data_IF_959082806151
#
_entry.id   IF_959082806151
#
_cell.length_a   1.000
_cell.length_b   1.000
_cell.length_c   1.000
_cell.angle_alpha   90.00
_cell.angle_beta   90.00
_cell.angle_gamma   90.00
#
_symmetry.space_group_name_H-M   'P 1'
#
loop_
_entity.id
_entity.type
_entity.pdbx_description
1 polymer ?
#
# COMPACT_ATOMS: atom_id res chain seq x y z
N UNK A 1 4.11 -3.59 -44.30
CA UNK A 1 3.70 -3.60 -42.90
C UNK A 1 4.55 -3.63 -42.60
N UNK A 2 4.67 -2.37 -41.58
CA UNK A 2 6.09 -2.78 -40.58
C UNK A 2 5.43 -3.42 -39.46
N UNK A 3 5.63 -4.82 -38.86
CA UNK A 3 5.37 -5.42 -37.61
C UNK A 3 5.65 -4.52 -36.42
N UNK A 4 4.83 -3.38 -35.75
CA UNK A 4 5.00 -2.89 -35.08
C UNK A 4 5.80 -3.97 -33.40
N UNK A 5 6.95 -3.71 -33.50
CA UNK A 5 7.13 -4.78 -32.36
C UNK A 5 7.18 -4.64 -30.83
N UNK A 6 5.52 -4.98 -30.49
CA UNK A 6 5.35 -4.55 -29.13
C UNK A 6 6.44 -4.96 -28.31
N UNK A 7 7.38 -3.80 -27.55
CA UNK A 7 8.07 -4.28 -26.44
C UNK A 7 8.17 -5.37 -25.68
N UNK A 8 9.06 -6.20 -25.61
CA UNK A 8 8.87 -7.45 -24.76
C UNK A 8 8.37 -6.89 -23.48
N UNK A 9 7.33 -7.92 -23.20
CA UNK A 9 6.82 -7.71 -21.75
C UNK A 9 8.13 -8.84 -21.03
N UNK A 10 8.08 -8.36 -19.58
CA UNK A 10 9.71 -8.17 -18.61
C UNK A 10 8.25 -8.74 -17.54
N UNK A 11 7.26 -8.33 -17.24
CA UNK A 11 6.28 -8.36 -15.97
C UNK A 11 7.14 -9.73 -14.98
N UNK A 12 6.96 -10.89 -15.59
CA UNK A 12 7.78 -12.19 -15.07
C UNK A 12 9.03 -11.96 -14.20
N UNK A 13 9.84 -11.15 -15.34
CA UNK A 13 11.06 -10.55 -14.90
C UNK A 13 11.47 -9.87 -13.31
N UNK A 14 10.46 -8.95 -13.67
CA UNK A 14 10.13 -7.91 -12.65
C UNK A 14 9.39 -8.27 -11.41
N UNK A 15 8.47 -9.34 -11.58
CA UNK A 15 7.59 -9.88 -10.36
C UNK A 15 9.07 -10.72 -9.60
N UNK A 16 9.67 -11.30 -10.37
CA UNK A 16 10.78 -11.67 -9.63
C UNK A 16 11.87 -11.37 -9.06
N UNK A 17 11.93 -10.17 -9.27
CA UNK A 17 13.23 -8.98 -8.91
C UNK A 17 12.41 -8.34 -7.79
N UNK A 18 10.98 -8.30 -7.68
CA UNK A 18 10.67 -7.71 -6.62
C UNK A 18 11.00 -9.02 -5.36
N UNK A 19 10.29 -9.84 -5.72
CA UNK A 19 10.08 -10.99 -4.87
C UNK A 19 11.25 -11.38 -4.51
N UNK A 20 13.07 -11.76 -4.43
CA UNK A 20 13.88 -11.46 -4.13
C UNK A 20 14.61 -10.11 -3.57
N UNK A 21 14.00 -8.90 -3.50
CA UNK A 21 14.23 -7.74 -3.00
C UNK A 21 13.47 -7.91 -1.55
N UNK A 22 12.19 -8.27 -1.83
CA UNK A 22 11.30 -8.69 -0.28
C UNK A 22 12.13 -9.49 0.26
N UNK A 23 12.55 -10.56 -0.02
CA UNK A 23 13.38 -11.75 0.65
C UNK A 23 14.60 -11.01 1.65
N UNK A 24 15.19 -10.48 0.50
CA UNK A 24 16.56 -9.26 0.85
C UNK A 24 16.19 -8.50 2.30
N UNK A 25 14.88 -7.73 1.71
CA UNK A 25 14.50 -6.81 2.57
C UNK A 25 14.40 -7.76 4.21
N UNK A 26 13.49 -8.58 3.93
CA UNK A 26 13.52 -9.22 5.02
C UNK A 26 14.40 -9.66 6.23
N UNK A 27 15.52 -10.10 5.57
CA UNK A 27 16.71 -10.41 5.94
C UNK A 27 17.70 -8.95 6.44
N UNK A 28 17.23 -8.01 5.85
CA UNK A 28 17.86 -7.26 6.20
C UNK A 28 17.41 -6.11 7.20
N UNK A 29 16.13 -6.40 7.60
CA UNK A 29 15.15 -5.58 8.43
C UNK A 29 15.18 -6.73 9.94
N UNK A 30 15.40 -8.05 9.79
CA UNK A 30 15.93 -8.59 10.62
C UNK A 30 17.31 -8.22 11.35
N UNK A 31 18.44 -7.97 10.45
CA UNK A 31 19.80 -8.09 10.98
C UNK A 31 19.81 -6.59 11.87
N UNK A 32 19.26 -5.65 11.14
CA UNK A 32 19.00 -4.49 12.26
C UNK A 32 18.35 -4.91 13.19
N UNK A 33 17.00 -5.37 13.36
CA UNK A 33 16.65 -5.50 14.73
C UNK A 33 17.15 -6.10 15.59
N UNK A 34 18.35 -7.09 15.29
CA UNK A 34 18.80 -7.62 16.08
C UNK A 34 20.31 -6.86 16.38
N UNK A 35 20.62 -6.11 15.56
CA UNK A 35 21.90 -5.42 15.90
C UNK A 35 21.50 -3.71 16.96
N UNK A 36 20.39 -3.05 16.33
CA UNK A 36 20.47 -2.44 17.43
C UNK A 36 19.27 -2.25 18.55
N UNK A 37 18.90 -3.28 18.29
CA UNK A 37 17.54 -3.91 19.42
C UNK A 37 17.97 -5.35 20.21
N UNK A 38 19.48 -5.91 19.96
CA UNK A 38 19.90 -7.07 21.01
C UNK A 38 19.02 -8.04 19.61
N UNK A 39 19.12 -9.38 20.63
CA UNK A 39 18.50 -10.43 20.55
C UNK A 39 17.46 -10.40 20.69
N UNK A 40 15.87 -10.28 20.15
CA UNK A 40 14.38 -10.59 20.52
C UNK A 40 14.23 -11.26 21.55
N UNK A 41 14.54 -10.49 22.61
CA UNK A 41 15.06 -11.60 24.09
C UNK A 41 13.52 -11.91 24.40
N UNK A 42 13.24 -13.31 24.00
CA UNK A 42 12.34 -14.01 24.93
C UNK A 42 12.79 -14.42 26.05
N UNK A 43 13.80 -13.97 26.31
CA UNK A 43 13.87 -14.53 28.01
C UNK A 43 13.16 -14.23 29.02
N UNK A 44 12.17 -14.93 29.53
CA UNK A 44 11.00 -14.31 30.38
C UNK A 44 9.77 -14.34 29.55
N UNK A 45 9.44 -14.26 28.23
CA UNK A 45 8.11 -14.25 27.60
C UNK A 45 7.51 -13.20 27.77
N UNK A 46 8.40 -12.25 27.51
CA UNK A 46 8.38 -10.70 26.84
C UNK A 46 9.67 -10.34 25.77
N UNK A 47 8.37 -9.64 24.65
CA UNK A 47 9.14 -8.97 23.52
C UNK A 47 9.85 -7.80 24.09
N UNK A 48 11.05 -7.23 23.92
CA UNK A 48 11.52 -6.29 24.13
C UNK A 48 10.89 -5.30 22.79
N UNK A 49 9.93 -4.07 22.92
CA UNK A 49 9.52 -3.52 22.43
C UNK A 49 10.03 -2.63 21.25
N UNK A 50 11.75 -2.73 21.20
CA UNK A 50 12.60 -1.71 20.38
C UNK A 50 12.56 -2.92 18.98
N UNK A 51 12.32 -4.04 19.10
CA UNK A 51 12.33 -4.87 18.58
C UNK A 51 11.83 -4.82 16.91
N UNK A 52 10.66 -4.85 17.46
CA UNK A 52 9.54 -4.76 16.22
C UNK A 52 9.32 -3.73 15.84
N UNK A 53 9.69 -2.88 16.27
CA UNK A 53 10.16 -1.11 15.94
C UNK A 53 11.12 -1.18 14.59
N UNK A 54 12.26 -1.67 15.39
CA UNK A 54 13.36 -1.66 14.23
C UNK A 54 13.33 -2.35 13.04
N UNK A 55 12.61 -3.74 13.31
CA UNK A 55 12.16 -4.71 12.38
C UNK A 55 11.19 -3.80 11.39
N UNK A 56 9.96 -3.51 11.42
CA UNK A 56 9.30 -2.84 11.14
C UNK A 56 9.83 -1.37 10.54
N UNK A 57 10.54 -0.40 10.56
CA UNK A 57 10.54 0.63 10.10
C UNK A 57 11.37 0.25 9.19
N UNK A 58 12.35 -0.64 9.58
CA UNK A 58 13.70 -1.20 7.93
C UNK A 58 12.52 -1.58 6.84
N UNK A 59 11.68 -2.66 7.47
CA UNK A 59 11.05 -3.43 6.30
C UNK A 59 9.70 -2.55 5.61
N UNK A 60 9.23 -1.69 6.62
CA UNK A 60 8.16 -0.86 5.59
C UNK A 60 9.11 0.17 4.82
N UNK A 61 10.43 0.98 5.23
CA UNK A 61 11.05 2.16 4.49
C UNK A 61 12.03 1.45 3.29
N UNK A 62 12.18 0.07 3.36
CA UNK A 62 12.86 -0.94 1.88
C UNK A 62 11.58 -1.31 1.02
N UNK A 63 10.36 -1.69 1.72
CA UNK A 63 9.11 -2.10 1.25
C UNK A 63 8.75 -0.92 0.00
N UNK A 64 8.83 0.27 0.07
CA UNK A 64 8.61 0.96 -0.46
C UNK A 64 9.62 1.40 -1.16
N UNK A 65 10.72 1.63 -0.73
CA UNK A 65 12.20 1.48 -2.06
C UNK A 65 11.80 0.60 -3.11
N UNK A 66 11.71 -0.51 -3.01
CA UNK A 66 11.29 -1.65 -3.45
C UNK A 66 10.33 -1.42 -4.80
N UNK A 67 9.36 -0.88 -4.23
CA UNK A 67 8.05 -0.36 -4.92
C UNK A 67 8.42 0.55 -6.23
N UNK A 68 8.92 1.45 -5.36
CA UNK A 68 9.49 2.34 -6.02
C UNK A 68 10.21 2.00 -7.51
N UNK A 69 11.35 0.89 -7.03
CA UNK A 69 12.15 0.43 -8.66
C UNK A 69 11.77 -0.78 -9.33
N UNK A 70 9.95 -1.05 -8.92
CA UNK A 70 9.54 -1.68 -10.18
C UNK A 70 8.40 0.23 -10.89
N UNK A 71 8.35 0.86 -10.48
CA UNK A 71 7.81 2.08 -10.77
C UNK A 71 8.81 3.01 -11.87
N UNK A 72 10.17 3.09 -11.61
CA UNK A 72 11.14 2.90 -12.20
C UNK A 72 11.68 2.07 -13.63
N UNK A 73 11.60 0.78 -13.24
CA UNK A 73 11.26 -0.38 -14.36
C UNK A 73 9.86 0.17 -15.17
N UNK A 74 9.10 0.97 -14.74
CA UNK A 74 8.04 0.91 -15.95
C UNK A 74 6.61 0.18 -16.05
N UNK A 75 6.45 -0.77 -14.38
CA UNK A 75 6.27 -1.29 -13.76
C UNK A 75 5.50 -1.19 -12.78
N UNK A 76 4.02 -1.99 -12.66
CA UNK A 76 3.34 -1.50 -11.42
C UNK A 76 2.46 -3.00 -10.91
N UNK A 77 1.99 -2.63 -9.41
CA UNK A 77 1.32 -4.27 -9.04
C UNK A 77 -0.64 -3.21 -9.46
N UNK A 78 -0.72 -4.69 -9.92
CA UNK A 78 -1.99 -4.29 -10.74
C UNK A 78 -3.20 -3.51 -10.14
N UNK A 79 -3.46 -2.21 -10.66
CA UNK A 79 -4.45 -1.56 -9.68
C UNK A 79 -6.04 -1.77 -9.55
N UNK A 80 -6.41 -1.91 -8.33
CA UNK A 80 -7.56 -2.41 -8.11
C UNK A 80 -8.64 -1.37 -8.21
N UNK A 81 -9.16 -1.14 -9.32
CA UNK A 81 -10.40 0.29 -9.46
C UNK A 81 -11.35 0.16 -8.94
N UNK A 82 -12.15 -1.18 -8.40
CA UNK A 82 -13.00 -1.33 -8.20
C UNK A 82 -13.79 -1.34 -6.47
N UNK A 83 -12.94 -0.45 -5.99
CA UNK A 83 -13.48 -0.11 -4.32
C UNK A 83 -13.48 1.19 -4.36
N UNK A 84 -14.21 1.83 -5.52
CA UNK A 84 -14.07 3.50 -5.53
C UNK A 84 -16.07 3.64 -5.26
N UNK A 85 -16.09 2.58 -4.43
CA UNK A 85 -17.43 3.00 -3.77
C UNK A 85 -16.94 3.76 -2.24
N UNK A 86 -16.80 4.83 -2.10
CA UNK A 86 -16.59 5.67 -0.55
C UNK A 86 -16.25 4.79 0.66
N UNK A 87 -15.04 4.25 0.45
CA UNK A 87 -14.80 3.15 1.51
C UNK A 87 -15.27 2.81 2.27
N UNK A 88 -16.71 1.70 2.05
CA UNK A 88 -18.11 1.36 2.39
C UNK A 88 -17.14 0.44 3.69
N UNK A 89 -17.70 0.81 5.04
CA UNK A 89 -17.14 -0.29 6.18
C UNK A 89 -17.07 -1.55 6.46
N UNK A 90 -18.19 -2.02 5.03
CA UNK A 90 -18.27 -3.36 4.64
C UNK A 90 -17.27 -3.86 4.00
N UNK A 91 -17.23 -3.54 2.93
CA UNK A 91 -15.93 -4.13 1.96
C UNK A 91 -14.48 -4.45 2.44
N UNK A 92 -14.23 -4.08 3.62
CA UNK A 92 -13.04 -4.55 3.88
C UNK A 92 -12.36 -5.96 4.29
N UNK A 93 -13.75 -6.66 3.88
CA UNK A 93 -13.38 -8.59 4.46
C UNK A 93 -12.83 -9.23 3.43
N UNK A 94 -12.09 -8.98 2.36
CA UNK A 94 -11.73 -9.98 1.35
C UNK A 94 -9.92 -9.25 0.48
N UNK A 95 -9.00 -9.92 0.91
CA UNK A 95 -7.68 -10.44 0.22
C UNK A 95 -6.82 -9.57 0.18
N UNK A 96 -6.11 -9.42 1.37
CA UNK A 96 -4.66 -8.80 2.58
C UNK A 96 -3.83 -9.68 1.65
N UNK A 97 -3.68 -10.81 1.49
CA UNK A 97 -2.76 -12.02 1.19
C UNK A 97 -2.52 -12.28 -0.20
N UNK A 98 -2.67 -11.58 -1.01
CA UNK A 98 -1.76 -12.00 -2.36
C UNK A 98 -0.63 -10.86 -3.00
N UNK A 99 0.18 -12.22 -3.47
CA UNK A 99 1.52 -11.34 -4.11
C UNK A 99 1.09 -10.07 -5.25
N UNK A 100 1.10 -9.15 -5.16
CA UNK A 100 0.96 -8.60 -5.98
C UNK A 100 1.50 -8.70 -7.41
N UNK A 101 0.33 -8.87 -8.30
CA UNK A 101 0.54 -8.93 -10.00
C UNK A 101 0.95 -7.88 -10.75
N UNK A 102 2.44 -8.29 -10.99
CA UNK A 102 2.96 -7.25 -11.74
C UNK A 102 3.16 -6.64 -12.88
N UNK A 103 2.26 -5.73 -13.51
CA UNK A 103 1.56 -5.41 -14.94
C UNK A 103 2.92 -4.50 -15.23
N UNK A 104 2.74 -3.75 -16.56
CA UNK A 104 3.85 -3.24 -17.28
C UNK A 104 2.78 -1.93 -17.90
N UNK A 105 3.09 -0.82 -17.18
CA UNK A 105 2.89 0.72 -17.33
C UNK A 105 2.67 0.82 -18.47
N UNK A 106 0.83 0.45 -18.68
CA UNK A 106 0.28 1.79 -20.35
C UNK A 106 0.19 3.38 -19.98
N UNK A 107 0.11 3.72 -21.29
CA UNK A 107 0.12 5.32 -21.23
C UNK A 107 -1.13 6.00 -20.10
N UNK A 108 -2.50 5.37 -20.42
CA UNK A 108 -3.33 5.71 -19.44
C UNK A 108 -2.95 5.52 -18.53
N UNK A 109 -2.34 4.70 -17.98
CA UNK A 109 -2.06 4.35 -16.31
C UNK A 109 -0.92 5.43 -15.88
N UNK A 110 0.13 5.70 -16.54
CA UNK A 110 0.95 7.02 -16.53
C UNK A 110 0.22 8.29 -16.69
N UNK A 111 -0.41 8.52 -17.39
CA UNK A 111 -1.05 10.03 -17.09
C UNK A 111 -2.16 9.73 -15.75
N UNK A 112 -3.02 8.92 -15.32
CA UNK A 112 -3.27 8.66 -14.40
C UNK A 112 -2.43 8.49 -13.01
N UNK A 113 -1.16 8.36 -13.03
CA UNK A 113 -0.28 7.64 -11.80
C UNK A 113 0.77 9.36 -11.97
N UNK A 114 0.37 9.91 -12.90
CA UNK A 114 1.14 11.54 -13.18
C UNK A 114 0.14 12.79 -12.33
N UNK A 115 -0.84 12.61 -12.48
CA UNK A 115 -2.51 13.42 -11.94
C UNK A 115 -2.18 13.30 -9.91
N UNK A 116 -1.13 12.15 -9.45
CA UNK A 116 -1.36 12.20 -8.14
C UNK A 116 -0.67 12.91 -7.45
N UNK A 117 -1.05 13.45 -5.87
CA UNK A 117 -0.90 14.19 -5.57
C UNK A 117 0.77 13.88 -4.41
N UNK A 118 1.76 13.93 -5.09
CA UNK A 118 3.24 13.56 -5.14
C UNK A 118 3.40 14.41 -3.44
N UNK A 119 3.77 14.82 -3.01
CA UNK A 119 3.81 15.22 -2.02
C UNK A 119 2.77 14.90 -0.82
N UNK A 120 1.50 14.72 -1.04
CA UNK A 120 0.58 13.81 0.07
C UNK A 120 0.98 12.30 0.06
N UNK A 121 0.92 12.14 -1.11
CA UNK A 121 1.67 10.09 -1.28
C UNK A 121 2.48 10.19 -0.52
N UNK A 122 4.00 11.12 -0.44
CA UNK A 122 5.33 10.89 0.84
C UNK A 122 4.85 11.49 1.79
N UNK A 123 4.06 12.43 2.18
CA UNK A 123 3.41 12.54 3.56
C UNK A 123 2.60 11.19 4.31
N UNK A 124 1.90 10.42 3.34
CA UNK A 124 1.21 9.05 3.64
C UNK A 124 2.40 8.26 4.15
N UNK A 125 2.91 8.13 2.96
CA UNK A 125 3.99 6.72 3.02
C UNK A 125 4.95 6.94 4.28
N UNK A 126 5.41 8.00 4.39
CA UNK A 126 5.76 8.65 5.66
C UNK A 126 5.05 8.22 7.13
N UNK A 127 3.96 8.60 7.32
CA UNK A 127 3.21 8.80 8.02
C UNK A 127 2.90 6.97 8.42
N UNK A 128 2.69 6.14 7.71
CA UNK A 128 2.34 5.05 7.66
C UNK A 128 3.43 3.98 8.00
N UNK A 129 4.74 4.63 7.87
CA UNK A 129 6.36 4.03 8.19
C UNK A 129 6.56 4.17 9.47
N UNK A 130 5.83 5.53 9.79
CA UNK A 130 6.12 5.83 11.56
C UNK A 130 4.90 5.29 12.61
N UNK A 131 4.02 5.56 11.61
CA UNK A 131 2.87 4.71 12.71
C UNK A 131 2.53 3.40 12.91
N UNK A 132 3.09 2.07 11.87
CA UNK A 132 2.34 0.85 12.46
C UNK A 132 3.66 0.31 13.39
N UNK A 133 5.00 0.82 13.18
CA UNK A 133 6.29 0.51 14.49
C UNK A 133 5.54 1.35 15.48
N UNK A 134 5.40 2.72 15.34
CA UNK A 134 4.51 3.04 17.09
C UNK A 134 3.87 1.96 17.55
N UNK A 135 2.66 2.32 16.66
CA UNK A 135 1.74 1.41 17.60
C UNK A 135 1.79 0.70 18.25
N UNK A 136 3.22 -0.82 17.48
CA UNK A 136 3.39 -2.19 17.89
C UNK A 136 3.78 -1.54 18.78
N UNK A 137 4.93 -1.22 19.24
CA UNK A 137 6.01 -0.67 20.04
C UNK A 137 5.08 -0.19 21.06
N UNK A 138 4.00 0.47 21.24
CA UNK A 138 3.06 0.86 22.36
C UNK A 138 2.50 0.18 23.00
N UNK A 139 1.67 -0.67 21.72
CA UNK A 139 1.42 -2.09 22.55
C UNK A 139 1.70 -2.85 23.16
N UNK A 140 2.83 -3.50 22.77
CA UNK A 140 4.16 -4.39 23.53
C UNK A 140 4.58 -3.83 24.79
N UNK A 141 4.61 -2.39 24.72
CA UNK A 141 5.36 -1.71 26.03
C UNK A 141 4.29 -1.55 26.46
N UNK A 142 2.86 -1.53 26.68
CA UNK A 142 1.56 -1.14 27.49
C UNK A 142 1.49 -3.18 28.01
N UNK A 143 1.15 -3.94 27.27
CA UNK A 143 1.05 -5.27 27.79
C UNK A 143 2.23 -5.79 28.64
N UNK A 144 3.61 -5.10 28.76
CA UNK A 144 4.50 -5.40 29.09
C UNK A 144 4.52 -5.13 30.46
N UNK A 145 3.75 -4.39 30.80
CA UNK A 145 3.06 -3.77 32.37
C UNK A 145 2.43 -4.51 32.82
N UNK A 146 1.76 -5.27 32.23
CA UNK A 146 0.35 -6.23 33.11
C UNK A 146 1.04 -7.09 34.03
N UNK A 147 1.27 -7.12 35.00
CA UNK A 147 1.41 -8.17 36.11
C UNK A 147 0.76 -9.18 35.78
N UNK A 148 2.13 -10.87 35.63
CA UNK A 148 1.51 -11.76 36.17
C UNK A 148 0.66 -12.98 34.69
N UNK A 149 1.31 -13.62 34.66
CA UNK A 149 0.63 -14.80 33.09
C UNK A 149 1.66 -15.44 33.04
N UNK A 150 1.28 -16.68 32.61
CA UNK A 150 2.35 -17.56 31.76
C UNK A 150 2.52 -16.67 30.36
N UNK A 151 4.09 -16.72 30.20
CA UNK A 151 4.60 -16.15 29.53
C UNK A 151 4.45 -16.63 28.17
N UNK A 152 3.63 -17.66 27.67
CA UNK A 152 3.41 -17.77 26.46
C UNK A 152 2.13 -17.70 26.21
N UNK A 153 1.22 -17.57 26.76
CA UNK A 153 -0.38 -17.08 26.60
C UNK A 153 -0.06 -15.36 26.52
N UNK A 154 0.62 -14.79 27.74
CA UNK A 154 1.31 -13.30 27.37
C UNK A 154 2.22 -13.19 25.87
N UNK A 155 2.89 -13.88 25.18
CA UNK A 155 3.18 -14.00 24.12
C UNK A 155 1.99 -13.70 23.01
N UNK A 156 1.01 -14.77 22.87
CA UNK A 156 0.52 -14.95 22.01
C UNK A 156 -0.97 -13.71 22.07
N UNK A 157 -0.96 -13.13 23.32
CA UNK A 157 -2.28 -12.46 23.44
C UNK A 157 -1.47 -10.68 23.03
N UNK A 158 -0.43 -10.64 23.30
CA UNK A 158 0.81 -9.68 22.46
C UNK A 158 0.81 -9.57 20.80
N UNK A 159 0.98 -10.75 20.34
CA UNK A 159 0.17 -10.69 18.55
C UNK A 159 -1.01 -10.25 18.31
N UNK A 160 -1.88 -10.60 19.00
CA UNK A 160 -3.38 -10.72 18.96
C UNK A 160 -3.38 -8.89 18.53
N UNK A 161 -3.05 -8.66 19.78
CA UNK A 161 -3.51 -6.94 19.70
C UNK A 161 -2.49 -6.11 19.05
N UNK A 162 -1.13 -6.76 18.86
CA UNK A 162 -0.41 -5.70 17.75
C UNK A 162 -0.89 -6.12 16.33
N UNK A 163 -1.39 -7.13 15.79
CA UNK A 163 -2.32 -7.27 14.54
C UNK A 163 -3.23 -6.87 14.71
N UNK A 164 -4.43 -6.41 15.91
CA UNK A 164 -5.38 -5.86 15.91
C UNK A 164 -5.30 -4.39 15.87
N UNK A 165 -4.21 -3.64 16.52
CA UNK A 165 -4.23 -2.43 17.09
C UNK A 165 -3.36 -1.83 15.08
N UNK A 166 -2.21 -2.93 14.63
CA UNK A 166 -1.95 -2.67 13.51
C UNK A 166 -3.16 -2.34 12.62
N UNK A 167 -4.13 -3.45 11.85
CA UNK A 167 -5.14 -3.51 11.52
C UNK A 167 -6.29 -2.16 11.97
N UNK A 168 -6.40 -2.14 12.87
CA UNK A 168 -7.69 -0.57 13.32
C UNK A 168 -6.70 0.66 12.92
N UNK A 169 -5.51 0.83 12.88
CA UNK A 169 -4.43 1.69 12.97
C UNK A 169 -4.52 2.11 11.32
N UNK A 170 -4.07 1.15 10.68
CA UNK A 170 -4.08 1.04 8.92
C UNK A 170 -4.99 1.72 8.53
N UNK A 171 -6.33 1.14 9.15
CA UNK A 171 -7.44 1.47 8.72
C UNK A 171 -8.14 2.72 9.06
N UNK A 172 -7.67 2.98 9.71
CA UNK A 172 -8.13 3.92 10.55
C UNK A 172 -7.38 5.51 10.32
N UNK A 173 -6.09 4.82 9.41
CA UNK A 173 -5.27 6.21 9.11
C UNK A 173 -5.92 6.44 7.36
N UNK A 174 -6.16 5.04 6.76
CA UNK A 174 -6.70 5.11 5.28
C UNK A 174 -7.71 5.85 5.18
N UNK A 175 -8.48 5.56 5.90
CA UNK A 175 -9.83 6.54 6.09
C UNK A 175 -10.31 7.98 6.58
N UNK A 176 -8.81 8.49 7.59
CA UNK A 176 -8.57 9.76 8.05
C UNK A 176 -8.12 10.69 7.21
N UNK A 177 -6.75 10.02 6.95
CA UNK A 177 -5.51 10.76 5.95
C UNK A 177 -6.26 11.78 5.06
N UNK A 178 -6.97 10.56 3.86
CA UNK A 178 -8.13 11.78 2.35
C UNK A 178 -9.15 12.63 2.93
N UNK A 179 -9.09 12.53 3.96
CA UNK A 179 -10.34 13.59 4.83
C UNK A 179 -10.06 14.56 4.90
N UNK A 180 -9.46 14.48 6.14
CA UNK A 180 -8.41 16.02 6.46
C UNK A 180 -7.72 16.63 5.81
N UNK A 181 -7.08 15.98 4.68
CA UNK A 181 -6.62 16.72 3.52
C UNK A 181 -7.05 16.73 2.25
N UNK A 182 -8.66 16.68 1.96
CA UNK A 182 -9.35 16.73 1.07
C UNK A 182 -9.05 16.49 0.36
N UNK A 183 -8.60 15.06 -0.21
CA UNK A 183 -7.76 14.26 -1.55
C UNK A 183 -8.98 13.32 -1.62
N UNK A 184 -8.96 12.89 -2.95
CA UNK A 184 -10.05 11.83 -3.79
C UNK A 184 -8.55 11.31 -4.01
N UNK A 185 -9.13 9.48 -3.72
CA UNK A 185 -8.29 8.22 -3.96
C UNK A 185 -8.61 7.82 -5.96
N UNK A 186 -7.82 7.86 -6.30
CA UNK A 186 -7.25 7.68 -7.79
C UNK A 186 -7.83 6.15 -8.04
N UNK A 187 -6.83 5.44 -7.26
CA UNK A 187 -7.23 4.00 -7.20
C UNK A 187 -6.06 3.29 -6.44
N UNK A 188 -6.08 1.92 -5.56
CA UNK A 188 -5.40 1.24 -4.66
C UNK A 188 -4.41 0.16 -5.68
N UNK A 189 -2.82 0.06 -5.06
CA UNK A 189 -1.83 -0.37 -5.70
C UNK A 189 -1.21 -0.91 -4.54
N UNK A 190 -1.09 -2.24 -4.63
CA UNK A 190 -0.69 -3.10 -3.80
C UNK A 190 -1.01 -3.00 -2.26
N UNK A 191 -2.27 -2.47 -1.94
CA UNK A 191 -2.75 -1.87 -0.61
C UNK A 191 -2.74 -0.55 -0.44
N UNK A 192 -1.57 0.30 -1.30
CA UNK A 192 -1.69 1.51 -0.75
C UNK A 192 -2.74 2.52 -1.49
N UNK A 193 -3.42 3.27 -1.31
CA UNK A 193 -4.69 4.01 -1.83
C UNK A 193 -3.20 5.46 -2.29
N UNK A 194 -3.55 5.56 -4.11
CA UNK A 194 -3.18 6.95 -4.82
C UNK A 194 -3.56 7.85 -4.81
N UNK A 195 -3.23 9.20 -4.40
CA UNK A 195 -4.57 10.40 -3.90
C UNK A 195 -3.71 11.69 -5.22
N UNK A 196 -5.31 11.99 -5.31
CA UNK A 196 -4.92 12.95 -5.78
C UNK A 196 -5.97 14.29 -5.38
N UNK A 197 -5.37 15.72 -5.27
CA UNK A 197 -5.91 16.64 -4.99
C UNK A 197 -7.88 16.75 -5.64
N UNK A 198 -8.86 17.10 -4.74
CA UNK A 198 -9.70 17.15 -4.75
C UNK A 198 -10.00 18.49 -6.12
N UNK A 199 -10.32 18.11 -7.26
CA UNK A 199 -10.70 19.62 -8.18
C UNK A 199 -11.82 20.37 -7.56
N UNK A 200 -11.47 21.46 -7.01
CA UNK A 200 -12.59 22.32 -6.37
C UNK A 200 -13.46 23.06 -8.01
N UNK A 201 -14.39 22.55 -8.34
CA UNK A 201 -15.30 22.73 -9.48
C UNK A 201 -15.83 21.98 -10.56
N UNK A 202 -15.92 20.84 -9.97
CA UNK A 202 -16.64 19.89 -10.54
C UNK A 202 -17.40 19.11 -9.28
N UNK A 203 -18.90 19.69 -9.20
CA UNK A 203 -19.82 18.89 -8.72
C UNK A 203 -20.02 17.50 -9.68
N UNK A 204 -19.49 16.51 -8.07
CA UNK A 204 -20.50 15.28 -8.39
C UNK A 204 -21.70 15.40 -8.29
N UNK A 205 -22.32 15.16 -9.20
CA UNK A 205 -24.17 15.33 -8.81
C UNK A 205 -24.45 14.52 -7.68
N UNK A 206 -25.04 14.60 -6.58
CA UNK A 206 -25.34 13.28 -6.10
C UNK A 206 -26.97 13.40 -6.83
N UNK A 207 -27.09 12.28 -7.52
CA UNK A 207 -27.93 12.23 -8.48
C UNK A 207 -28.65 10.74 -7.90
N UNK A 208 -29.79 10.38 -6.84
CA UNK A 208 -30.51 10.00 -6.84
C UNK A 208 -31.78 9.86 -8.13
N UNK A 209 -31.05 9.21 -9.45
CA UNK A 209 -31.84 9.41 -10.60
C UNK A 209 -31.59 8.12 -11.33
N UNK A 210 -32.47 7.14 -12.00
CA UNK A 210 -32.07 5.66 -12.82
C UNK A 210 -31.32 6.29 -13.92
N UNK A 211 -31.61 5.44 -15.03
CA UNK A 211 -30.01 5.08 -15.57
C UNK A 211 -29.76 5.73 -17.13
N UNK A 212 -28.74 7.02 -16.62
CA UNK A 212 -28.26 7.09 -18.38
C UNK A 212 -26.90 6.41 -18.95
N UNK A 213 -27.26 6.13 -20.00
CA UNK A 213 -26.38 5.32 -21.11
C UNK A 213 -24.63 5.81 -20.53
N UNK A 214 -24.19 4.66 -20.65
CA UNK A 214 -22.81 4.51 -20.64
C UNK A 214 -22.21 4.96 -22.16
N UNK A 215 -21.64 7.00 -22.08
CA UNK A 215 -20.86 7.19 -22.73
C UNK A 215 -19.46 6.80 -22.39
N UNK A 216 -18.87 5.85 -22.80
CA UNK A 216 -17.55 5.38 -22.97
C UNK A 216 -16.63 6.72 -24.14
N UNK A 217 -15.92 7.55 -22.97
CA UNK A 217 -14.92 8.17 -24.38
C UNK A 217 -13.99 7.77 -24.62
N UNK A 218 -14.34 7.26 -26.06
CA UNK A 218 -13.12 6.12 -26.65
C UNK A 218 -12.31 7.66 -28.01
N UNK A 219 -11.57 8.05 -27.78
CA UNK A 219 -10.77 8.70 -28.89
C UNK A 219 -9.11 8.88 -28.36
N UNK A 220 -8.27 8.40 -29.58
CA UNK A 220 -8.13 8.41 -30.57
C UNK A 220 -7.43 7.29 -31.46
N UNK A 221 -7.86 7.07 -32.27
CA UNK A 221 -6.95 5.95 -33.53
C UNK A 221 -7.26 7.16 -34.82
N UNK A 222 -5.66 7.25 -35.00
CA UNK A 222 -6.00 8.26 -36.50
C UNK A 222 -6.49 6.95 -37.58
N UNK A 223 -7.11 7.74 -38.23
CA UNK A 223 -7.63 6.53 -39.50
C UNK A 223 -8.17 7.83 -40.08
N UNK A 224 -7.48 8.02 -40.89
CA UNK A 224 -7.48 8.84 -42.84
C UNK A 224 -8.57 8.20 -42.90
N UNK A 225 -9.25 8.61 -43.65
CA UNK A 225 -10.10 8.41 -44.93
C UNK A 225 -10.24 9.55 -46.22
N UNK A 226 -9.13 8.66 -47.29
CA UNK A 226 -9.52 9.22 -48.24
C UNK A 226 -11.04 9.17 -49.09
N UNK A 227 -11.65 9.93 -49.99
CA UNK A 227 -12.25 10.12 -50.56
C UNK A 227 -13.90 9.63 -50.80
N UNK A 228 -14.72 10.31 -51.60
CA UNK A 228 -14.89 10.50 -52.54
C UNK A 228 -15.13 11.85 -53.32
#
# INVERSE_FOLDING_TARGET
>A
MTKNNMPTDHSHSVSFLWSVLQVLNFFWSLGMAEAFAGNGSLTGGAIDPRWPVVFLLNYLFFRTINYGICHLLGYHAEPKVDEIKVYNREDLTTRSLFLPTIVRSTTAYRRKYQARARIMQLIFETGFILLIPFLTGAVIWVTNWIPGGDNTIRLIFQFILVLSAGYCGAKGYYWLFPRVFSLNTLFIEHGQPIFAHKRVGIDVPSQDSKPAKSSYYSTDSIVKKHRK
#
